data_IF_263857677276
#
_entry.id   IF_263857677276
#
_cell.length_a   1.000
_cell.length_b   1.000
_cell.length_c   1.000
_cell.angle_alpha   90.00
_cell.angle_beta   90.00
_cell.angle_gamma   90.00
#
_symmetry.space_group_name_H-M   'P 1'
#
loop_
_entity.id
_entity.type
_entity.pdbx_description
1 polymer ?
#
# COMPACT_ATOMS: atom_id res chain seq x y z
N UNK A 1 9.40 -5.32 -28.79
CA UNK A 1 9.67 -4.67 -27.80
C UNK A 1 10.31 -4.97 -26.62
N UNK A 2 11.37 -5.31 -26.18
CA UNK A 2 11.71 -5.86 -24.43
C UNK A 2 11.48 -4.37 -24.09
N UNK A 3 10.77 -4.56 -22.96
CA UNK A 3 10.55 -3.69 -21.75
C UNK A 3 11.73 -3.74 -20.77
N UNK A 4 12.60 -2.28 -21.80
CA UNK A 4 13.84 -2.38 -20.57
C UNK A 4 13.33 -1.34 -19.39
N UNK A 5 13.12 -1.85 -18.22
CA UNK A 5 12.85 -1.11 -16.78
C UNK A 5 14.10 -0.08 -17.00
N UNK A 6 13.69 1.42 -16.78
CA UNK A 6 14.35 2.33 -16.52
C UNK A 6 14.84 2.21 -15.40
N UNK A 7 16.52 2.43 -14.93
CA UNK A 7 16.90 2.29 -13.80
C UNK A 7 16.00 3.03 -12.98
N UNK A 8 15.55 2.58 -11.83
CA UNK A 8 14.63 3.60 -11.02
C UNK A 8 13.29 2.91 -11.09
N UNK A 9 12.69 1.73 -11.48
CA UNK A 9 11.23 1.34 -11.94
C UNK A 9 10.90 1.47 -9.83
N UNK A 10 9.93 2.32 -9.80
CA UNK A 10 9.10 1.86 -8.86
C UNK A 10 7.56 1.44 -9.15
N UNK A 11 7.09 0.37 -8.77
CA UNK A 11 5.44 0.03 -9.21
C UNK A 11 4.88 -0.16 -7.79
N UNK A 12 3.69 0.18 -8.13
CA UNK A 12 2.48 -0.10 -6.88
C UNK A 12 1.73 -1.16 -7.30
N UNK A 13 1.06 -1.92 -6.32
CA UNK A 13 -0.04 -2.83 -6.90
C UNK A 13 -1.08 -1.95 -5.86
N UNK A 14 -2.83 -1.53 -6.72
CA UNK A 14 -3.43 -1.77 -6.05
C UNK A 14 -4.77 -1.72 -6.36
N UNK A 15 -6.04 -1.53 -5.39
CA UNK A 15 -7.18 -2.05 -5.69
C UNK A 15 -7.93 -3.09 -4.46
N UNK A 16 -9.12 -3.21 -4.58
CA UNK A 16 -9.79 -3.38 -3.53
C UNK A 16 -8.74 -5.05 -2.32
N UNK A 17 -9.54 -5.37 -1.59
CA UNK A 17 -8.73 -6.24 -0.70
C UNK A 17 -9.93 -7.63 -1.21
N UNK A 18 -9.13 -8.72 -1.36
CA UNK A 18 -9.23 -9.78 -2.00
C UNK A 18 -8.88 -10.07 -3.28
N UNK A 19 -8.58 -8.53 -4.04
CA UNK A 19 -8.16 -8.65 -5.91
C UNK A 19 -7.12 -9.36 -6.32
N UNK A 20 -6.39 -9.82 -5.20
CA UNK A 20 -5.42 -10.70 -5.59
C UNK A 20 -3.59 -10.04 -5.86
N UNK A 21 -3.98 -8.73 -5.19
CA UNK A 21 -2.41 -7.85 -5.29
C UNK A 21 -1.18 -9.03 -4.69
N UNK A 22 -1.16 -9.22 -3.59
CA UNK A 22 -0.56 -10.11 -3.04
C UNK A 22 0.00 -11.28 -3.99
N UNK A 23 -0.68 -11.72 -4.32
CA UNK A 23 -0.60 -13.34 -5.36
C UNK A 23 0.14 -12.20 -6.62
N UNK A 24 -0.40 -11.30 -7.49
CA UNK A 24 0.05 -10.81 -8.39
C UNK A 24 1.23 -9.91 -8.38
N UNK A 25 2.17 -9.64 -6.92
CA UNK A 25 3.09 -9.02 -6.91
C UNK A 25 4.28 -10.16 -6.82
N UNK A 26 3.88 -10.92 -6.29
CA UNK A 26 4.91 -12.79 -5.84
C UNK A 26 5.21 -12.59 -6.89
N UNK A 27 4.49 -13.46 -8.29
CA UNK A 27 4.34 -13.45 -9.17
C UNK A 27 5.34 -12.63 -10.73
N UNK A 28 5.36 -10.76 -10.36
CA UNK A 28 5.32 -10.00 -10.83
C UNK A 28 6.99 -10.19 -10.19
N UNK A 29 7.40 -9.66 -9.37
CA UNK A 29 8.41 -9.86 -8.54
C UNK A 29 9.25 -11.49 -9.17
N UNK A 30 9.14 -12.73 -9.25
CA UNK A 30 9.41 -13.74 -9.83
C UNK A 30 9.75 -13.41 -11.08
N UNK A 31 8.77 -13.00 -12.12
CA UNK A 31 9.30 -12.60 -13.89
C UNK A 31 10.23 -12.19 -13.60
N UNK A 32 10.22 -10.66 -12.61
CA UNK A 32 11.25 -9.97 -13.36
C UNK A 32 12.96 -10.55 -12.40
N UNK A 33 12.79 -11.22 -11.72
CA UNK A 33 14.00 -11.67 -10.87
C UNK A 33 14.68 -12.62 -12.29
N UNK A 34 13.77 -13.76 -12.64
CA UNK A 34 13.77 -14.42 -14.05
C UNK A 34 14.55 -13.61 -15.25
N UNK A 35 14.17 -12.41 -14.90
CA UNK A 35 14.81 -11.94 -16.37
C UNK A 35 15.85 -10.76 -15.64
N UNK A 36 16.45 -11.13 -14.78
CA UNK A 36 17.83 -10.72 -14.20
C UNK A 36 17.43 -8.99 -12.96
N UNK A 37 16.61 -9.08 -13.14
CA UNK A 37 15.83 -7.57 -11.85
C UNK A 37 16.42 -8.02 -10.56
N UNK A 38 17.25 -7.32 -9.93
CA UNK A 38 17.36 -7.67 -8.25
C UNK A 38 15.46 -6.52 -7.91
N UNK A 39 15.30 -7.34 -7.29
CA UNK A 39 13.62 -6.89 -6.71
C UNK A 39 13.39 -6.77 -5.15
N UNK A 40 13.08 -5.97 -5.06
CA UNK A 40 12.46 -5.49 -3.59
C UNK A 40 11.18 -5.07 -3.71
N UNK A 41 10.65 -6.59 -2.53
CA UNK A 41 9.04 -6.66 -2.47
C UNK A 41 8.91 -5.92 -1.37
N UNK A 42 7.55 -5.45 -1.12
CA UNK A 42 7.20 -4.41 0.11
C UNK A 42 5.33 -4.51 0.03
N UNK A 43 5.27 -4.09 1.26
CA UNK A 43 3.51 -4.00 1.39
C UNK A 43 3.24 -3.07 1.84
N UNK A 44 2.58 -1.71 2.06
CA UNK A 44 2.03 -1.33 3.45
C UNK A 44 0.66 -1.61 3.86
N UNK A 45 0.32 -0.71 5.40
CA UNK A 45 1.50 -0.64 6.02
C UNK A 45 2.87 -1.56 6.25
N UNK A 46 3.73 -0.60 6.62
CA UNK A 46 4.56 -2.15 6.93
C UNK A 46 6.09 -1.99 6.28
N UNK A 47 7.24 -3.26 6.38
CA UNK A 47 8.42 -3.33 6.05
C UNK A 47 9.31 -2.95 6.52
N UNK A 48 9.13 -1.83 7.49
CA UNK A 48 10.48 -1.82 8.12
C UNK A 48 10.32 -1.86 9.94
N UNK A 49 11.10 -2.14 10.86
CA UNK A 49 10.68 -2.45 12.49
C UNK A 49 9.72 -0.94 12.79
N UNK A 50 9.93 -0.09 12.29
CA UNK A 50 8.81 1.21 12.96
C UNK A 50 7.90 1.03 12.42
N UNK A 51 7.63 0.71 10.89
CA UNK A 51 6.47 0.47 10.12
C UNK A 51 5.39 -0.23 10.45
N UNK A 52 6.31 -1.45 11.01
CA UNK A 52 5.55 -2.70 11.46
C UNK A 52 4.86 -2.58 12.74
N UNK A 53 5.66 -1.89 13.46
CA UNK A 53 4.87 -1.31 14.17
C UNK A 53 3.89 -0.46 14.81
N UNK A 54 3.73 0.36 14.00
CA UNK A 54 2.34 1.14 13.66
C UNK A 54 1.66 0.58 12.74
N UNK A 55 1.91 -0.45 12.18
CA UNK A 55 0.66 -1.65 11.31
C UNK A 55 0.20 -2.20 12.43
N UNK A 56 1.26 -2.49 13.95
CA UNK A 56 0.29 -3.28 14.74
C UNK A 56 -0.84 -2.37 15.13
N UNK A 57 -0.51 -0.77 15.16
CA UNK A 57 -1.65 0.17 15.69
C UNK A 57 -2.70 0.27 15.33
N UNK A 58 -2.23 0.22 13.51
CA UNK A 58 -3.41 0.56 12.40
C UNK A 58 -4.53 -0.15 12.46
N UNK A 59 -4.09 -1.92 12.65
CA UNK A 59 -4.81 -3.01 11.91
C UNK A 59 -5.48 -3.48 13.19
N UNK A 60 -4.97 -3.11 14.95
CA UNK A 60 -5.63 -3.98 16.36
C UNK A 60 -7.24 -3.15 16.07
N UNK A 61 -7.91 -4.58 16.24
CA UNK A 61 -9.42 -4.43 16.24
C UNK A 61 -9.77 -3.90 17.81
N UNK A 62 -8.81 -3.36 18.44
CA UNK A 62 -8.84 -3.05 20.13
C UNK A 62 -8.79 -1.24 20.11
N UNK A 63 -8.48 -1.03 18.82
CA UNK A 63 -8.04 0.48 18.79
C UNK A 63 -9.47 1.22 17.99
N UNK A 64 -10.53 0.76 18.53
CA UNK A 64 -11.76 1.17 18.32
C UNK A 64 -11.89 2.99 18.45
N UNK A 65 -11.03 3.60 18.98
CA UNK A 65 -11.38 5.36 18.99
C UNK A 65 -9.78 5.75 18.41
N UNK A 66 -9.58 5.16 17.53
CA UNK A 66 -8.85 5.96 16.79
C UNK A 66 -8.91 6.89 15.80
N UNK A 67 -9.06 8.31 15.63
CA UNK A 67 -9.77 8.76 15.26
C UNK A 67 -9.00 9.62 13.61
N UNK A 68 -10.04 9.40 12.66
CA UNK A 68 -9.36 9.72 11.33
C UNK A 68 -8.08 10.48 11.22
N UNK A 69 -8.17 11.91 11.84
CA UNK A 69 -6.75 12.14 11.57
C UNK A 69 -5.45 11.44 11.83
N UNK A 70 -5.71 11.32 13.32
CA UNK A 70 -4.25 9.78 14.07
C UNK A 70 -4.37 9.01 12.90
N UNK A 71 -5.21 8.15 12.35
CA UNK A 71 -4.80 7.03 11.47
C UNK A 71 -4.00 7.14 10.36
N UNK A 72 -4.94 8.44 9.71
CA UNK A 72 -4.09 9.67 8.48
C UNK A 72 -2.43 9.35 9.13
N UNK A 73 -2.11 10.37 9.92
CA UNK A 73 -0.55 10.69 10.46
C UNK A 73 0.13 9.20 10.80
N UNK A 74 -0.67 7.98 11.10
CA UNK A 74 0.12 6.70 11.33
C UNK A 74 0.04 6.03 9.84
N UNK A 75 -0.69 6.18 8.91
CA UNK A 75 -0.51 5.56 8.02
C UNK A 75 1.03 6.67 6.82
N UNK A 76 0.97 7.91 7.28
CA UNK A 76 2.00 8.40 6.36
C UNK A 76 3.38 8.25 7.70
N UNK A 77 3.21 8.12 8.69
CA UNK A 77 4.42 7.87 9.51
C UNK A 77 5.33 6.64 9.14
N UNK A 78 4.39 5.61 8.68
CA UNK A 78 4.63 4.10 8.48
C UNK A 78 5.04 4.44 6.72
N UNK A 79 4.76 5.00 5.86
CA UNK A 79 5.48 5.22 4.28
C UNK A 79 6.55 6.13 4.80
N UNK A 80 6.31 7.41 5.48
CA UNK A 80 7.88 8.01 5.29
C UNK A 80 8.93 7.08 5.94
N UNK A 81 8.89 6.31 6.85
CA UNK A 81 9.71 5.85 7.22
C UNK A 81 10.13 4.42 6.34
N UNK A 82 9.03 3.90 5.60
CA UNK A 82 9.56 2.79 4.66
C UNK A 82 10.33 3.50 3.43
N UNK A 83 9.77 5.17 2.93
CA UNK A 83 10.38 5.54 2.00
C UNK A 83 11.70 5.54 2.25
N UNK A 84 12.26 6.50 3.39
CA UNK A 84 13.37 6.58 3.81
C UNK A 84 14.43 5.53 3.69
N UNK A 85 14.25 4.57 4.66
CA UNK A 85 14.84 3.18 5.16
C UNK A 85 14.89 2.12 4.33
N UNK A 86 13.75 1.81 3.21
CA UNK A 86 13.87 0.96 2.29
C UNK A 86 13.52 1.39 0.50
N UNK A 87 12.70 2.29 1.04
CA UNK A 87 12.38 2.26 -1.10
C UNK A 87 13.56 3.52 -1.66
N UNK A 88 13.81 4.23 -1.23
CA UNK A 88 14.82 5.10 -1.96
C UNK A 88 16.01 4.88 -1.75
N UNK A 89 16.67 4.51 -0.98
CA UNK A 89 17.75 3.40 -1.28
C UNK A 89 17.67 2.30 -2.31
N UNK A 90 16.88 1.57 -2.12
CA UNK A 90 17.02 0.15 -3.22
C UNK A 90 16.83 0.90 -4.79
N UNK A 91 16.17 1.99 -5.05
CA UNK A 91 15.58 2.99 -6.09
C UNK A 91 17.07 3.06 -6.56
N UNK A 92 17.55 3.96 -5.74
CA UNK A 92 19.31 4.55 -5.95
C UNK A 92 20.02 3.65 -5.89
N UNK A 93 20.22 2.03 -5.63
CA UNK A 93 20.84 1.33 -5.93
C UNK A 93 20.47 0.36 -7.48
N UNK A 94 19.89 1.08 -8.16
CA UNK A 94 19.27 0.48 -9.58
C UNK A 94 17.90 -0.69 -9.62
N UNK A 95 17.38 -0.78 -8.34
CA UNK A 95 16.53 -2.01 -7.36
C UNK A 95 15.32 -1.87 -8.34
N UNK A 96 14.78 -3.09 -8.85
CA UNK A 96 12.73 -2.95 -8.57
C UNK A 96 12.33 -2.75 -7.57
N UNK A 97 11.34 -2.15 -7.17
CA UNK A 97 10.51 -1.93 -6.54
C UNK A 97 9.41 -1.99 -6.41
N UNK A 98 8.67 -3.19 -5.67
CA UNK A 98 6.85 -3.77 -6.27
C UNK A 98 6.37 -3.66 -4.68
N UNK A 99 5.41 -2.42 -4.39
CA UNK A 99 4.90 -2.52 -3.42
C UNK A 99 3.52 -2.74 -3.62
N UNK A 100 2.90 -3.56 -2.78
CA UNK A 100 1.07 -3.48 -2.60
C UNK A 100 0.69 -2.86 -1.64
N UNK A 101 0.14 -2.09 -1.64
CA UNK A 101 -0.64 -0.24 -2.03
C UNK A 101 0.61 0.51 -1.48
N UNK A 102 0.58 1.91 -1.84
CA UNK A 102 0.97 2.94 -1.59
C UNK A 102 -0.06 4.41 -1.27
N UNK A 103 0.42 5.53 -1.33
CA UNK A 103 -0.70 6.53 -1.10
C UNK A 103 -2.05 6.52 -2.24
N UNK A 104 -2.20 6.10 -3.31
CA UNK A 104 -3.28 6.09 -3.69
C UNK A 104 -4.43 5.04 -2.83
N UNK A 105 -4.26 3.77 -1.60
CA UNK A 105 -4.77 3.78 -0.85
C UNK A 105 -5.26 4.31 0.45
N UNK A 106 -4.33 5.73 0.81
CA UNK A 106 -4.72 6.94 1.43
C UNK A 106 -5.33 7.29 1.01
N UNK A 107 -5.66 8.22 -0.14
CA UNK A 107 -6.49 8.85 -0.89
C UNK A 107 -7.52 8.28 -1.37
N UNK A 108 -7.75 6.73 -1.29
CA UNK A 108 -9.12 6.35 -1.24
C UNK A 108 -9.41 6.21 0.26
N UNK A 109 -9.05 5.95 1.25
CA UNK A 109 -9.70 5.18 2.27
C UNK A 109 -9.82 6.75 3.20
N UNK A 110 -8.85 7.39 3.56
CA UNK A 110 -8.75 8.56 4.46
C UNK A 110 -9.52 10.19 3.93
N UNK A 111 -9.16 10.01 2.17
CA UNK A 111 -10.39 10.74 1.71
C UNK A 111 -11.56 11.27 1.52
N UNK A 112 -11.76 9.56 0.94
CA UNK A 112 -12.53 9.62 -0.03
C UNK A 112 -13.71 8.39 1.45
N UNK A 113 -13.71 7.36 2.00
CA UNK A 113 -14.17 7.17 2.91
C UNK A 113 -14.69 7.62 3.83
N UNK A 114 -13.14 8.17 4.43
CA UNK A 114 -13.51 9.10 5.78
C UNK A 114 -13.90 10.54 5.55
N UNK A 115 -14.06 10.68 4.71
CA UNK A 115 -14.23 12.15 4.39
C UNK A 115 -13.22 13.60 4.77
N UNK A 116 -12.27 12.87 4.78
CA UNK A 116 -10.85 14.16 5.64
C UNK A 116 -10.81 15.13 3.76
N UNK A 117 -10.39 16.03 4.41
CA UNK A 117 -9.94 17.04 3.09
C UNK A 117 -9.09 16.70 2.30
N UNK A 118 -9.85 16.47 1.16
CA UNK A 118 -8.49 15.94 0.10
C UNK A 118 -6.98 16.93 -0.05
N UNK A 119 -7.26 17.85 -0.07
CA UNK A 119 -5.76 18.57 0.01
C UNK A 119 -4.78 18.53 0.99
N UNK A 120 -5.62 17.66 2.27
CA UNK A 120 -4.87 17.43 3.46
C UNK A 120 -4.00 16.22 3.20
N UNK A 121 -4.95 15.80 2.92
CA UNK A 121 -4.68 14.02 2.57
C UNK A 121 -3.44 14.32 1.57
N UNK A 122 -3.62 14.73 0.34
CA UNK A 122 -2.95 14.99 -0.86
C UNK A 122 -1.11 15.30 -0.02
N UNK A 123 -1.00 16.71 1.00
CA UNK A 123 -0.10 17.41 1.32
C UNK A 123 0.34 16.28 2.36
N UNK A 124 -0.43 15.36 3.22
CA UNK A 124 0.47 14.70 3.86
C UNK A 124 1.06 13.15 2.89
N UNK A 125 0.35 12.97 2.23
CA UNK A 125 1.05 11.93 1.08
C UNK A 125 2.62 12.24 0.25
N UNK A 126 2.51 13.81 -0.45
CA UNK A 126 3.73 14.45 -0.44
C UNK A 126 5.00 14.41 0.22
N UNK A 127 4.53 14.57 1.75
CA UNK A 127 5.50 14.50 2.73
C UNK A 127 5.79 13.60 2.83
N UNK A 128 5.44 12.89 3.33
CA UNK A 128 5.89 11.19 3.86
C UNK A 128 6.24 10.58 2.20
N UNK A 129 6.05 10.50 0.89
CA UNK A 129 7.01 10.13 0.16
C UNK A 129 8.21 11.16 -0.59
N UNK A 130 8.51 11.99 0.48
CA UNK A 130 9.50 13.23 0.01
C UNK A 130 10.03 13.17 -1.57
N UNK A 131 9.40 13.25 -2.62
CA UNK A 131 9.70 13.31 -3.89
C UNK A 131 9.68 11.80 -4.51
N UNK A 132 9.49 10.33 -4.16
CA UNK A 132 9.38 9.36 -4.48
C UNK A 132 8.18 8.59 -4.51
N UNK A 133 7.83 9.14 -6.17
CA UNK A 133 6.41 8.67 -6.76
C UNK A 133 6.76 7.33 -7.62
N UNK A 134 5.69 6.39 -7.50
CA UNK A 134 5.81 5.47 -8.43
C UNK A 134 5.83 5.90 -9.81
N UNK A 135 6.71 5.15 -10.51
CA UNK A 135 6.84 4.85 -11.76
C UNK A 135 5.05 4.16 -12.93
N UNK A 136 4.58 3.35 -11.78
CA UNK A 136 3.55 2.29 -12.75
C UNK A 136 3.15 1.93 -11.12
N UNK A 137 1.02 2.30 -11.33
CA UNK A 137 0.53 1.83 -10.78
C UNK A 137 -0.33 1.16 -11.56
N UNK A 138 -0.59 0.00 -10.71
CA UNK A 138 -1.33 -1.43 -11.43
C UNK A 138 -2.56 -1.62 -10.45
N UNK A 139 -3.73 -1.31 -11.34
CA UNK A 139 -4.85 -1.19 -10.36
C UNK A 139 -5.85 -2.85 -10.77
N UNK A 140 -6.37 -3.42 -9.99
CA UNK A 140 -6.52 -4.71 -9.76
C UNK A 140 -8.29 -4.36 -9.68
N UNK A 141 -9.08 -4.27 -10.55
CA UNK A 141 -10.01 -4.61 -9.84
C UNK A 141 -11.21 -5.72 -10.33
N UNK A 142 -11.78 -6.18 -8.98
CA UNK A 142 -13.11 -7.26 -9.13
C UNK A 142 -14.28 -6.62 -8.60
N UNK A 143 -15.13 -7.56 -8.95
CA UNK A 143 -16.68 -6.80 -8.02
C UNK A 143 -16.68 -7.08 -6.89
N UNK A 144 -17.80 -5.68 -6.18
CA UNK A 144 -17.57 -6.18 -4.69
C UNK A 144 -18.00 -7.50 -3.74
N UNK A 145 -19.06 -8.26 -5.06
CA UNK A 145 -19.43 -9.59 -4.75
C UNK A 145 -18.23 -10.69 -4.58
N UNK A 146 -17.18 -10.66 -5.52
CA UNK A 146 -16.18 -11.15 -5.59
C UNK A 146 -15.19 -11.25 -4.35
N UNK A 147 -14.86 -9.76 -4.19
CA UNK A 147 -13.73 -9.27 -3.04
C UNK A 147 -14.89 -10.05 -1.85
N UNK A 148 -16.16 -9.92 -1.69
CA UNK A 148 -16.96 -10.23 -0.11
C UNK A 148 -16.55 -11.67 -0.47
N UNK A 149 -17.05 -12.62 -1.12
CA UNK A 149 -16.77 -14.25 -1.25
C UNK A 149 -15.16 -14.69 -1.27
N UNK A 150 -13.95 -13.81 -1.88
CA UNK A 150 -12.72 -14.27 -1.06
C UNK A 150 -12.39 -13.66 0.14
N UNK A 151 -12.73 -12.67 0.56
CA UNK A 151 -12.40 -12.13 2.06
C UNK A 151 -13.20 -12.64 2.99
N UNK A 152 -14.35 -14.04 3.13
CA UNK A 152 -14.92 -14.50 3.52
C UNK A 152 -14.45 -15.96 3.93
N UNK A 153 -13.36 -16.60 2.85
CA UNK A 153 -12.56 -17.70 2.81
C UNK A 153 -11.19 -17.56 3.66
N UNK A 154 -11.05 -16.01 4.05
CA UNK A 154 -9.67 -15.63 4.54
C UNK A 154 -9.87 -15.55 6.90
N UNK A 155 -10.83 -15.83 7.05
CA UNK A 155 -11.04 -15.63 8.60
C UNK A 155 -11.55 -14.03 9.00
N UNK A 156 -11.09 -13.89 10.30
CA UNK A 156 -11.80 -12.71 10.98
C UNK A 156 -10.75 -11.32 10.60
N UNK A 157 -11.51 -10.59 10.14
CA UNK A 157 -11.36 -8.94 9.45
C UNK A 157 -10.44 -8.12 10.82
N UNK A 158 -9.63 -7.83 9.95
CA UNK A 158 -8.88 -6.68 10.88
C UNK A 158 -9.62 -5.38 10.99
N UNK A 159 -9.16 -4.54 12.13
CA UNK A 159 -9.43 -2.84 12.27
C UNK A 159 -10.39 -2.22 10.80
N UNK A 160 -9.51 -2.15 9.74
CA UNK A 160 -9.68 -1.70 8.85
C UNK A 160 -10.80 -2.41 7.85
N UNK A 161 -10.68 -3.52 7.99
CA UNK A 161 -12.05 -4.56 6.76
C UNK A 161 -13.39 -4.35 7.44
N UNK A 162 -13.15 -4.23 9.04
CA UNK A 162 -14.34 -4.02 10.12
C UNK A 162 -14.95 -2.53 9.48
N UNK A 163 -13.79 -1.67 9.71
CA UNK A 163 -14.16 -0.25 9.30
C UNK A 163 -15.19 -0.45 7.86
N UNK A 164 -14.80 -0.87 6.88
CA UNK A 164 -14.80 -1.10 5.43
C UNK A 164 -16.13 -1.73 5.31
N UNK A 165 -16.54 -2.66 5.96
CA UNK A 165 -18.16 -3.45 6.32
C UNK A 165 -19.05 -2.07 6.09
N UNK A 166 -18.57 -1.33 6.83
CA UNK A 166 -19.87 -0.05 7.31
C UNK A 166 -19.96 0.72 6.50
N UNK A 167 -19.01 0.87 5.51
CA UNK A 167 -18.68 2.28 4.49
C UNK A 167 -19.47 2.22 3.07
N UNK A 168 -19.65 0.55 2.74
CA UNK A 168 -20.54 0.51 1.41
C UNK A 168 -19.74 0.54 0.22
N UNK A 169 -18.44 0.72 -0.08
CA UNK A 169 -17.75 1.12 -1.16
C UNK A 169 -17.47 -0.12 -2.58
#
# INVERSE_FOLDING_TARGET
>A
MAFEPAQHSFITLEGVDGAGKSTQARLLARALELAGYQVVSLREPGGTAISEKIRALLLDPANTTMGDTCELLLYEAARAQLVHEVIAPALTDGKVVLCDRFYDSTTCYQAFADGLDRQIVRDANNLAVAGTHPALTLVYHITPEQAALRMAARGAADRMEAKLSLIHI
#
